data_IF_450240889043
#
_entry.id   IF_450240889043
#
_cell.length_a   1.000
_cell.length_b   1.000
_cell.length_c   1.000
_cell.angle_alpha   90.00
_cell.angle_beta   90.00
_cell.angle_gamma   90.00
#
_symmetry.space_group_name_H-M   'P 1'
#
loop_
_entity.id
_entity.type
_entity.pdbx_description
1 polymer ?
#
# COMPACT_ATOMS: atom_id res chain seq x y z
N UNK A 1 -10.35 28.75 -2.18
CA UNK A 1 -10.46 29.58 -3.49
C UNK A 1 -11.53 28.36 -4.49
N UNK A 2 -12.52 29.06 -4.51
CA UNK A 2 -14.16 28.42 -5.00
C UNK A 2 -13.53 28.47 -6.71
N UNK A 3 -13.16 27.72 -7.50
CA UNK A 3 -13.11 27.52 -8.98
C UNK A 3 -14.78 27.86 -9.46
N UNK A 4 -14.75 28.55 -9.94
CA UNK A 4 -16.25 28.96 -11.17
C UNK A 4 -16.69 27.45 -11.88
N UNK A 5 -17.44 26.89 -12.10
CA UNK A 5 -17.69 26.47 -13.35
C UNK A 5 -17.89 27.26 -14.41
N UNK A 6 -17.01 27.09 -15.38
CA UNK A 6 -16.40 27.96 -16.48
C UNK A 6 -15.59 27.20 -17.54
N UNK A 7 -16.21 26.44 -18.70
CA UNK A 7 -15.89 26.23 -19.82
C UNK A 7 -15.77 24.41 -20.26
N UNK A 8 -17.05 24.08 -19.94
CA UNK A 8 -17.33 22.78 -20.71
C UNK A 8 -16.30 21.72 -19.33
N UNK A 9 -16.03 21.88 -18.44
CA UNK A 9 -15.22 20.89 -17.76
C UNK A 9 -16.08 20.33 -16.86
N UNK A 10 -16.15 18.99 -16.22
CA UNK A 10 -17.02 17.92 -15.34
C UNK A 10 -16.02 18.29 -13.94
N UNK A 11 -16.94 18.24 -12.86
CA UNK A 11 -16.07 18.19 -11.77
C UNK A 11 -16.22 16.40 -11.04
N UNK A 12 -15.05 16.00 -10.90
CA UNK A 12 -14.98 14.63 -10.32
C UNK A 12 -14.44 14.90 -8.77
N UNK A 13 -15.08 14.21 -7.94
CA UNK A 13 -14.81 14.37 -6.29
C UNK A 13 -14.64 13.28 -5.76
N UNK A 14 -12.82 12.92 -5.25
CA UNK A 14 -13.30 12.18 -4.59
C UNK A 14 -13.10 11.72 -3.15
N UNK A 15 -13.70 10.44 -2.49
CA UNK A 15 -14.13 10.33 -1.39
C UNK A 15 -13.02 9.04 -0.79
N UNK A 16 -12.71 9.16 0.56
CA UNK A 16 -13.24 10.02 1.80
C UNK A 16 -12.04 11.43 1.60
N UNK A 17 -10.76 11.69 0.47
CA UNK A 17 -9.80 12.76 0.85
C UNK A 17 -10.40 14.45 0.43
N UNK A 18 -11.91 13.96 -0.40
CA UNK A 18 -12.50 15.21 -0.78
C UNK A 18 -12.10 16.02 -1.97
N UNK A 19 -10.75 15.53 -2.13
CA UNK A 19 -10.25 16.41 -3.38
C UNK A 19 -10.93 15.95 -4.63
N UNK A 20 -11.18 17.40 -5.15
CA UNK A 20 -11.58 17.35 -6.77
C UNK A 20 -10.96 17.88 -7.55
N UNK A 21 -10.74 17.63 -9.20
CA UNK A 21 -10.72 17.53 -10.29
C UNK A 21 -11.63 17.92 -11.25
N UNK A 22 -11.50 19.25 -11.69
CA UNK A 22 -11.76 20.09 -13.13
C UNK A 22 -11.22 19.23 -14.20
N UNK A 23 -11.60 18.57 -15.03
CA UNK A 23 -11.28 17.95 -16.18
C UNK A 23 -12.34 17.96 -17.45
N UNK A 24 -11.72 17.67 -18.60
CA UNK A 24 -12.86 17.39 -19.65
C UNK A 24 -13.64 16.47 -19.23
N UNK A 25 -15.22 16.49 -20.17
CA UNK A 25 -15.92 15.08 -20.37
C UNK A 25 -15.10 14.22 -21.20
N UNK A 26 -14.96 13.39 -20.72
CA UNK A 26 -14.65 11.48 -21.45
C UNK A 26 -13.00 11.41 -20.78
N UNK A 27 -12.77 12.25 -19.69
CA UNK A 27 -11.87 12.50 -19.04
C UNK A 27 -11.63 10.51 -18.44
N UNK A 28 -11.14 9.69 -18.46
CA UNK A 28 -11.10 8.76 -17.10
C UNK A 28 -11.07 9.08 -15.87
N UNK A 29 -11.81 8.32 -14.94
CA UNK A 29 -11.49 8.42 -13.70
C UNK A 29 -9.81 8.37 -13.20
N UNK A 30 -9.10 7.86 -13.54
CA UNK A 30 -7.80 7.03 -13.45
C UNK A 30 -6.52 8.15 -13.56
N UNK A 31 -7.20 9.10 -14.93
CA UNK A 31 -6.31 10.64 -15.16
C UNK A 31 -6.92 11.13 -14.61
N UNK A 32 -8.00 11.44 -13.94
CA UNK A 32 -8.41 12.75 -13.25
C UNK A 32 -7.52 12.52 -11.94
N UNK A 33 -7.98 11.65 -11.81
CA UNK A 33 -6.98 11.35 -10.43
C UNK A 33 -5.61 11.29 -10.18
N UNK A 34 -4.80 11.34 -10.96
CA UNK A 34 -3.74 11.78 -11.02
C UNK A 34 -3.29 12.92 -11.03
N UNK A 35 -4.37 13.57 -12.05
CA UNK A 35 -4.05 14.99 -12.12
C UNK A 35 -4.18 16.05 -10.86
N UNK A 36 -4.76 15.29 -9.74
CA UNK A 36 -5.08 15.83 -8.79
C UNK A 36 -4.32 15.20 -6.98
N UNK A 37 -3.30 14.19 -7.35
CA UNK A 37 -2.60 13.62 -6.93
C UNK A 37 -3.01 12.31 -5.71
N UNK A 38 -4.90 12.38 -6.63
CA UNK A 38 -5.24 11.17 -5.61
C UNK A 38 -4.52 9.98 -5.95
N UNK A 39 -4.62 9.23 -4.76
CA UNK A 39 -3.76 7.69 -4.64
C UNK A 39 -4.48 6.92 -5.14
N UNK A 40 -4.81 6.58 -6.61
CA UNK A 40 -5.46 5.40 -7.28
C UNK A 40 -4.65 4.48 -8.03
N UNK A 41 -4.07 3.39 -7.33
CA UNK A 41 -3.42 2.42 -7.97
C UNK A 41 -3.91 1.88 -9.76
N UNK A 42 -2.63 1.58 -9.78
CA UNK A 42 -3.09 1.24 -11.35
C UNK A 42 -1.85 0.65 -12.30
N UNK A 43 -1.63 -0.76 -11.79
CA UNK A 43 0.08 -1.43 -11.88
C UNK A 43 -0.14 -1.56 -13.63
N UNK A 44 -1.23 -2.24 -13.94
CA UNK A 44 -1.18 -2.08 -15.77
C UNK A 44 -1.04 -0.74 -16.71
N UNK A 45 -0.69 0.12 -16.13
CA UNK A 45 -0.81 1.22 -17.09
C UNK A 45 -2.31 1.92 -17.34
N UNK A 46 -3.26 1.30 -16.54
CA UNK A 46 -4.70 2.08 -17.50
C UNK A 46 -5.52 1.24 -18.58
N UNK A 47 -4.86 -0.22 -18.93
CA UNK A 47 -5.65 -1.17 -19.97
C UNK A 47 -6.72 -1.87 -19.36
N UNK A 48 -7.26 -1.71 -18.38
CA UNK A 48 -8.21 -2.34 -17.82
C UNK A 48 -7.81 -3.89 -17.40
N UNK A 49 -6.56 -4.27 -16.91
CA UNK A 49 -6.49 -5.39 -16.64
C UNK A 49 -6.10 -5.99 -15.52
N UNK A 50 -5.63 -5.55 -14.57
CA UNK A 50 -5.07 -5.58 -13.35
C UNK A 50 -6.21 -5.61 -12.11
N UNK A 51 -7.40 -4.24 -12.39
CA UNK A 51 -8.25 -4.25 -11.49
C UNK A 51 -8.37 -3.45 -10.25
N UNK A 52 -6.80 -2.96 -10.13
CA UNK A 52 -6.85 -2.10 -9.11
C UNK A 52 -7.21 -0.77 -9.12
N UNK A 53 -7.53 -0.02 -9.75
CA UNK A 53 -8.36 1.29 -10.00
C UNK A 53 -9.71 1.30 -9.92
N UNK A 54 -9.99 0.11 -8.88
CA UNK A 54 -11.74 -0.17 -8.76
C UNK A 54 -11.63 1.46 -7.91
N UNK A 55 -12.83 1.33 -8.30
CA UNK A 55 -13.93 3.03 -7.42
C UNK A 55 -14.88 3.08 -7.68
N UNK A 56 -15.88 3.00 -6.67
CA UNK A 56 -17.38 3.32 -6.60
C UNK A 56 -17.81 4.34 -6.80
N UNK A 57 -18.38 4.73 -7.57
CA UNK A 57 -19.07 5.99 -7.83
C UNK A 57 -20.57 6.06 -6.66
N UNK A 58 -20.58 7.26 -6.92
CA UNK A 58 -22.11 7.63 -5.50
C UNK A 58 -23.07 8.02 -5.99
N UNK A 59 -24.35 7.77 -5.84
CA UNK A 59 -25.28 8.66 -6.39
C UNK A 59 -26.05 9.37 -5.48
N UNK A 60 -26.66 10.21 -5.86
CA UNK A 60 -27.20 11.44 -5.12
C UNK A 60 -27.15 12.64 -5.09
N UNK A 61 -27.39 13.64 -4.11
CA UNK A 61 -27.21 15.24 -4.36
C UNK A 61 -26.23 15.71 -2.78
N UNK A 62 -25.26 16.18 -3.03
CA UNK A 62 -24.01 15.66 -2.44
C UNK A 62 -23.89 17.66 -1.81
N UNK A 63 -24.75 18.37 -1.41
CA UNK A 63 -24.82 20.12 -0.91
C UNK A 63 -23.66 19.95 -0.55
N UNK A 64 -22.31 19.57 0.03
CA UNK A 64 -21.09 20.43 -0.02
C UNK A 64 -20.09 20.59 -0.74
N UNK A 65 -20.59 20.08 -1.71
CA UNK A 65 -19.52 19.97 -2.98
C UNK A 65 -20.93 20.63 -4.19
N UNK A 66 -22.37 20.70 -3.93
CA UNK A 66 -23.21 21.29 -5.06
C UNK A 66 -23.34 20.59 -6.23
N UNK A 67 -22.97 19.54 -5.87
CA UNK A 67 -22.92 18.55 -7.24
C UNK A 67 -23.79 17.16 -6.86
N UNK A 68 -24.81 16.92 -8.00
CA UNK A 68 -26.09 16.12 -8.12
C UNK A 68 -25.43 14.90 -8.68
N UNK A 69 -24.46 13.54 -8.23
CA UNK A 69 -23.93 12.72 -9.08
C UNK A 69 -25.11 11.42 -9.16
N UNK A 70 -25.25 10.76 -10.86
CA UNK A 70 -26.09 9.82 -11.11
C UNK A 70 -24.90 8.74 -11.87
N UNK A 71 -26.25 7.54 -12.38
CA UNK A 71 -25.16 6.82 -13.03
C UNK A 71 -25.00 7.22 -14.44
N UNK A 72 -25.61 8.60 -15.19
CA UNK A 72 -25.83 8.53 -16.14
C UNK A 72 -24.31 9.90 -16.52
N UNK A 73 -23.69 10.75 -15.02
CA UNK A 73 -22.31 11.39 -14.71
C UNK A 73 -21.41 10.42 -15.44
N UNK A 74 -21.08 8.80 -15.66
CA UNK A 74 -20.00 8.41 -16.08
C UNK A 74 -20.39 8.11 -17.55
N UNK A 75 -19.25 7.71 -18.14
CA UNK A 75 -19.49 6.28 -19.38
C UNK A 75 -20.52 4.97 -19.08
N UNK A 76 -21.07 4.64 -19.82
CA UNK A 76 -21.66 3.25 -20.21
C UNK A 76 -20.74 2.31 -19.64
N UNK A 77 -21.01 1.13 -19.15
CA UNK A 77 -19.77 -0.43 -19.39
C UNK A 77 -19.18 -0.24 -20.77
N UNK A 78 -17.71 -0.24 -20.30
CA UNK A 78 -17.09 -0.85 -21.91
C UNK A 78 -16.66 -2.30 -21.48
N UNK A 79 -16.64 -2.63 -22.75
CA UNK A 79 -16.44 -4.11 -22.84
C UNK A 79 -14.75 -4.79 -22.38
N UNK A 80 -13.98 -4.13 -22.08
CA UNK A 80 -12.93 -4.42 -21.39
C UNK A 80 -13.13 -4.52 -19.71
N UNK A 81 -14.30 -3.88 -19.36
CA UNK A 81 -15.09 -3.73 -18.02
C UNK A 81 -15.89 -5.51 -17.57
N UNK A 82 -16.74 -5.56 -18.66
CA UNK A 82 -17.17 -6.64 -19.12
C UNK A 82 -16.71 -7.95 -18.87
N UNK A 83 -15.56 -8.14 -19.80
CA UNK A 83 -14.37 -8.70 -19.86
C UNK A 83 -13.33 -9.08 -18.33
N UNK A 84 -13.35 -8.02 -17.55
CA UNK A 84 -12.50 -7.75 -16.38
C UNK A 84 -13.95 -8.79 -15.16
N UNK A 85 -15.10 -8.11 -15.29
CA UNK A 85 -15.77 -8.84 -14.61
C UNK A 85 -16.15 -10.52 -14.74
N UNK A 86 -16.25 -10.51 -15.74
CA UNK A 86 -16.07 -12.09 -16.37
C UNK A 86 -14.94 -13.03 -15.96
N UNK A 87 -13.97 -12.81 -15.47
CA UNK A 87 -12.69 -12.93 -15.07
C UNK A 87 -12.94 -13.41 -14.03
N UNK A 88 -12.76 -11.67 -13.38
CA UNK A 88 -12.35 -11.12 -11.70
C UNK A 88 -13.72 -10.63 -11.69
N UNK A 89 -13.63 -10.81 -10.15
CA UNK A 89 -14.95 -9.79 -9.29
C UNK A 89 -14.60 -8.36 -9.03
N UNK A 90 -15.62 -7.44 -9.47
CA UNK A 90 -15.51 -6.12 -9.18
C UNK A 90 -16.59 -6.27 -8.25
N UNK A 91 -16.20 -5.46 -7.21
CA UNK A 91 -17.16 -4.97 -5.95
C UNK A 91 -18.75 -4.43 -6.56
N UNK A 92 -19.45 -4.56 -5.78
CA UNK A 92 -20.97 -4.22 -6.37
C UNK A 92 -21.00 -2.77 -6.37
N UNK A 93 -21.55 -1.95 -7.16
CA UNK A 93 -21.42 -1.06 -7.57
C UNK A 93 -20.19 -0.15 -8.22
N UNK A 94 -19.13 -1.17 -8.23
CA UNK A 94 -17.47 -0.65 -8.18
C UNK A 94 -17.33 -0.28 -9.72
N UNK A 95 -16.35 0.26 -10.56
CA UNK A 95 -16.19 0.56 -11.91
C UNK A 95 -14.58 0.69 -12.06
N UNK A 96 -13.84 0.04 -13.47
CA UNK A 96 -12.58 0.47 -13.40
C UNK A 96 -12.38 1.89 -13.38
N UNK A 97 -11.28 2.44 -12.91
CA UNK A 97 -11.02 4.03 -13.14
C UNK A 97 -10.40 4.56 -13.92
N UNK A 98 -10.04 3.26 -14.55
CA UNK A 98 -9.16 4.21 -16.14
C UNK A 98 -9.70 3.66 -17.52
N UNK A 99 -10.86 2.79 -17.63
CA UNK A 99 -12.13 2.45 -18.49
C UNK A 99 -13.18 3.73 -18.33
N UNK A 100 -13.86 3.81 -17.00
CA UNK A 100 -14.78 4.74 -16.52
C UNK A 100 -14.86 5.97 -16.67
N UNK A 101 -15.64 7.23 -17.82
CA UNK A 101 -15.01 8.15 -18.17
C UNK A 101 -16.22 9.17 -17.37
N UNK A 102 -15.42 10.49 -16.75
CA UNK A 102 -16.78 11.18 -16.10
C UNK A 102 -17.42 11.91 -17.48
N UNK A 103 -18.91 11.71 -17.40
CA UNK A 103 -19.35 12.60 -18.68
C UNK A 103 -19.96 13.84 -17.80
N UNK A 104 -20.59 13.85 -16.71
CA UNK A 104 -20.73 14.97 -15.93
C UNK A 104 -20.09 15.14 -14.53
N UNK A 105 -20.66 15.62 -13.73
CA UNK A 105 -20.11 15.79 -12.09
C UNK A 105 -20.42 15.01 -11.42
N UNK A 106 -19.30 14.47 -11.13
CA UNK A 106 -19.63 13.16 -10.24
C UNK A 106 -18.89 12.64 -8.68
N UNK A 107 -19.40 12.35 -8.21
CA UNK A 107 -18.43 11.32 -6.53
C UNK A 107 -18.22 10.26 -6.55
N UNK A 108 -16.69 10.49 -6.17
CA UNK A 108 -16.45 8.70 -6.70
C UNK A 108 -15.59 8.39 -5.15
N UNK A 109 -15.90 6.98 -4.74
CA UNK A 109 -14.97 6.54 -3.45
C UNK A 109 -14.16 6.03 -4.15
N UNK A 110 -12.93 6.29 -3.18
CA UNK A 110 -11.49 5.35 -3.59
C UNK A 110 -11.55 4.52 -2.63
N UNK A 111 -11.77 3.23 -3.05
CA UNK A 111 -11.54 2.07 -1.56
C UNK A 111 -10.04 1.95 -0.97
N UNK A 112 -9.97 1.79 0.18
CA UNK A 112 -8.50 2.02 0.73
C UNK A 112 -7.59 0.18 -0.19
N UNK A 113 -8.17 -0.55 -1.08
CA UNK A 113 -7.89 -1.53 -1.44
C UNK A 113 -7.13 -1.22 -2.85
N UNK A 114 -7.81 -0.05 -3.56
CA UNK A 114 -7.32 0.44 -4.57
C UNK A 114 -6.36 1.90 -4.26
N UNK A 115 -5.72 1.80 -3.09
CA UNK A 115 -4.73 2.78 -2.49
C UNK A 115 -3.61 2.14 -2.78
N UNK A 116 -2.45 2.75 -3.13
CA UNK A 116 -1.28 2.44 -2.91
C UNK A 116 -0.78 2.61 -1.55
N UNK A 117 -0.56 3.52 -1.20
CA UNK A 117 -0.28 4.20 0.38
C UNK A 117 -1.64 4.16 1.36
N UNK A 118 -1.45 2.65 1.90
CA UNK A 118 -2.28 2.51 3.26
C UNK A 118 -1.74 3.49 3.82
N UNK A 119 -2.98 3.94 4.54
CA UNK A 119 -2.28 5.05 5.88
C UNK A 119 -2.63 4.59 7.02
N UNK A 120 -1.23 3.95 7.37
CA UNK A 120 -0.49 3.40 8.67
C UNK A 120 -1.07 4.21 9.49
N UNK A 121 -1.94 3.59 10.46
CA UNK A 121 -2.11 4.66 11.62
C UNK A 121 -1.39 4.28 12.75
N UNK A 122 -0.07 4.96 12.58
CA UNK A 122 1.15 4.92 13.55
C UNK A 122 0.27 5.16 15.06
N UNK A 123 -0.45 4.68 15.91
CA UNK A 123 -0.67 4.83 17.07
C UNK A 123 0.97 5.20 17.89
N UNK A 124 0.71 7.07 18.61
CA UNK A 124 1.82 6.73 19.66
C UNK A 124 1.35 6.49 20.52
N UNK A 125 2.74 5.00 20.65
CA UNK A 125 2.35 4.78 21.91
C UNK A 125 3.27 4.99 22.79
N UNK A 126 2.91 5.94 23.49
CA UNK A 126 4.10 6.30 24.93
C UNK A 126 3.95 5.37 25.77
N UNK A 127 5.44 4.64 25.80
CA UNK A 127 5.87 4.39 26.41
C UNK A 127 6.61 4.33 27.72
N UNK A 128 6.32 5.04 28.63
CA UNK A 128 6.75 5.71 30.25
C UNK A 128 7.96 4.50 30.18
N UNK A 129 9.09 5.21 30.37
CA UNK A 129 10.52 4.16 30.90
C UNK A 129 10.96 2.97 29.79
N UNK A 130 10.51 3.49 28.29
CA UNK A 130 11.22 2.61 27.12
C UNK A 130 12.85 3.07 27.05
N UNK A 131 14.03 2.97 27.48
CA UNK A 131 15.07 3.27 27.04
C UNK A 131 15.45 2.91 25.76
N UNK A 132 14.73 3.41 24.49
CA UNK A 132 15.08 2.75 23.25
C UNK A 132 17.07 2.48 23.11
N UNK A 133 17.63 1.57 22.88
CA UNK A 133 18.92 0.91 22.73
C UNK A 133 18.92 0.38 21.44
N UNK A 134 19.34 1.27 20.00
CA UNK A 134 18.41 0.48 18.81
C UNK A 134 19.47 -0.41 18.03
N UNK A 135 19.43 -1.25 18.04
CA UNK A 135 21.15 -1.99 16.92
C UNK A 135 21.44 -1.56 16.12
N UNK A 136 21.06 -0.59 15.26
CA UNK A 136 21.20 -0.24 14.37
C UNK A 136 20.97 1.45 14.42
N UNK A 137 22.30 2.05 14.89
CA UNK A 137 22.08 3.94 14.81
C UNK A 137 22.74 4.87 13.56
N UNK A 138 22.19 5.69 13.01
CA UNK A 138 22.53 6.32 12.11
C UNK A 138 23.76 7.39 12.53
N UNK A 139 24.60 7.75 12.13
CA UNK A 139 25.72 8.49 11.93
C UNK A 139 25.54 9.13 10.83
N UNK A 140 25.81 10.74 11.20
CA UNK A 140 26.48 11.71 9.88
C UNK A 140 27.94 12.00 9.88
N UNK A 141 28.57 11.72 8.61
CA UNK A 141 30.32 11.92 8.75
C UNK A 141 30.60 12.39 7.36
N UNK A 142 31.44 13.40 8.12
CA UNK A 142 32.06 14.09 6.65
C UNK A 142 33.75 13.16 6.21
N UNK A 143 33.32 12.67 4.87
CA UNK A 143 34.74 12.96 4.39
C UNK A 143 35.63 13.08 3.89
N UNK A 144 36.38 13.64 4.16
CA UNK A 144 37.78 14.58 3.64
C UNK A 144 38.01 14.41 1.72
N UNK A 145 38.16 15.46 1.17
CA UNK A 145 38.40 15.65 -0.66
C UNK A 145 39.08 14.37 -0.56
N UNK A 146 39.03 13.62 -1.91
CA UNK A 146 39.85 12.27 -2.05
C UNK A 146 40.86 13.25 -3.25
N UNK A 147 42.12 13.48 -2.76
CA UNK A 147 43.23 13.77 -3.62
C UNK A 147 43.66 12.66 -4.60
N UNK A 148 44.01 13.08 -6.15
CA UNK A 148 44.83 12.04 -6.57
C UNK A 148 46.15 11.82 -6.27
N UNK A 149 45.70 10.03 -6.24
CA UNK A 149 47.54 9.66 -5.68
C UNK A 149 46.83 9.48 -4.00
N UNK A 150 46.08 9.25 -3.50
CA UNK A 150 45.34 8.89 -2.21
C UNK A 150 44.89 6.93 -2.04
N UNK A 151 45.87 6.39 -1.46
CA UNK A 151 46.55 4.62 -1.52
C UNK A 151 45.04 4.15 -0.36
N UNK A 152 44.39 5.23 0.21
CA UNK A 152 43.87 4.58 1.86
C UNK A 152 42.07 4.31 0.14
N UNK A 153 41.44 3.14 0.64
CA UNK A 153 40.45 2.64 0.16
C UNK A 153 39.10 3.75 1.05
N UNK A 154 38.31 3.89 0.30
CA UNK A 154 36.87 4.37 0.57
C UNK A 154 36.52 3.84 2.01
N UNK A 155 36.96 2.62 2.24
CA UNK A 155 36.02 1.97 3.59
C UNK A 155 37.47 2.33 4.87
N UNK A 156 38.63 2.56 4.20
CA UNK A 156 39.41 3.36 5.00
C UNK A 156 39.00 4.41 5.44
N UNK A 157 39.01 5.23 4.52
CA UNK A 157 38.71 6.68 4.98
C UNK A 157 37.27 6.74 6.07
N UNK A 158 36.15 6.20 5.44
CA UNK A 158 35.76 6.21 6.18
C UNK A 158 35.43 5.73 7.90
N UNK A 159 36.26 4.33 7.98
CA UNK A 159 36.66 3.92 9.25
C UNK A 159 37.43 5.31 10.47
N UNK A 160 38.62 5.82 9.39
CA UNK A 160 39.11 6.85 10.13
C UNK A 160 38.22 8.09 10.73
N UNK A 161 37.03 8.22 9.63
CA UNK A 161 36.12 9.63 9.65
C UNK A 161 35.38 9.48 11.08
N UNK A 162 34.81 7.65 11.00
CA UNK A 162 33.90 7.25 12.09
C UNK A 162 34.90 7.15 13.37
N UNK A 163 35.79 6.68 13.51
CA UNK A 163 36.72 6.81 14.78
C UNK A 163 36.77 7.89 15.17
N UNK A 164 37.24 9.17 14.17
CA UNK A 164 37.46 10.24 14.66
C UNK A 164 36.30 11.00 15.39
N UNK A 165 34.95 11.12 14.85
CA UNK A 165 34.28 11.84 15.25
C UNK A 165 33.24 11.42 16.31
N UNK A 166 33.15 9.81 16.29
CA UNK A 166 32.23 8.96 17.05
C UNK A 166 32.86 8.15 17.72
N UNK A 167 34.26 7.86 17.72
CA UNK A 167 35.28 6.52 18.76
C UNK A 167 34.58 5.11 18.40
N UNK A 168 34.36 5.29 17.01
CA UNK A 168 33.56 4.13 16.44
C UNK A 168 34.85 3.23 15.68
N UNK A 169 35.51 2.48 16.19
CA UNK A 169 37.13 1.64 15.81
C UNK A 169 36.79 0.73 14.24
N UNK A 170 35.53 0.42 14.16
CA UNK A 170 35.29 -0.62 13.43
C UNK A 170 35.24 -1.83 13.41
N UNK A 171 36.14 -2.38 14.94
CA UNK A 171 36.29 -3.38 15.33
C UNK A 171 35.30 -4.27 15.67
N UNK A 172 34.56 -5.11 15.22
CA UNK A 172 33.82 -6.17 15.95
C UNK A 172 33.75 -6.31 17.15
N UNK A 173 32.99 -5.77 18.01
CA UNK A 173 32.94 -6.02 19.62
C UNK A 173 32.34 -7.58 19.23
N UNK A 174 33.00 -9.01 20.01
CA UNK A 174 32.47 -9.64 20.25
C UNK A 174 31.31 -9.02 21.20
N UNK A 175 30.12 -9.54 20.71
CA UNK A 175 28.92 -9.63 21.73
C UNK A 175 29.48 -10.09 23.22
N UNK A 176 29.66 -9.90 24.19
CA UNK A 176 29.71 -10.58 25.10
C UNK A 176 28.83 -11.49 25.38
N UNK A 177 29.40 -13.04 25.02
CA UNK A 177 29.21 -14.32 25.40
C UNK A 177 27.97 -13.97 26.83
N UNK A 178 26.75 -14.29 27.03
CA UNK A 178 25.85 -13.84 27.45
C UNK A 178 26.45 -15.56 29.11
N UNK A 179 26.81 -14.83 30.41
CA UNK A 179 28.03 -15.77 31.03
C UNK A 179 27.27 -17.03 31.05
N UNK A 180 27.52 -18.48 30.76
CA UNK A 180 26.66 -19.08 30.79
C UNK A 180 25.82 -19.82 31.86
N UNK A 181 24.61 -19.79 31.97
CA UNK A 181 23.43 -20.64 32.45
C UNK A 181 24.06 -21.95 32.01
N UNK A 182 24.92 -22.74 32.74
CA UNK A 182 25.22 -24.23 32.33
C UNK A 182 23.82 -24.78 32.24
N UNK A 183 23.29 -25.53 31.36
CA UNK A 183 22.46 -26.53 30.69
C UNK A 183 21.88 -27.22 32.12
N UNK A 184 21.95 -26.95 33.42
CA UNK A 184 21.17 -28.07 34.01
C UNK A 184 20.17 -28.94 33.57
N UNK A 185 20.72 -30.28 34.03
CA UNK A 185 19.89 -31.34 33.64
C UNK A 185 18.41 -31.45 34.18
N UNK A 186 17.54 -31.12 32.69
CA UNK A 186 16.14 -31.39 32.84
C UNK A 186 16.01 -33.11 32.37
N UNK A 187 16.04 -34.12 33.28
CA UNK A 187 15.33 -34.92 33.22
C UNK A 187 14.07 -35.27 32.39
N UNK A 188 14.17 -36.32 31.53
CA UNK A 188 12.86 -36.69 30.93
C UNK A 188 11.86 -36.83 31.93
N UNK A 189 10.51 -35.82 31.82
CA UNK A 189 9.44 -36.31 31.92
C UNK A 189 8.28 -36.50 30.58
N UNK A 190 8.60 -37.34 30.42
CA UNK A 190 7.68 -37.95 29.02
C UNK A 190 6.34 -38.17 29.68
N UNK A 191 5.43 -36.91 29.56
CA UNK A 191 3.90 -37.39 29.26
C UNK A 191 3.76 -37.31 28.17
N UNK A 192 3.13 -38.94 27.76
CA UNK A 192 2.29 -39.48 26.27
C UNK A 192 1.18 -38.42 25.84
N UNK A 193 1.45 -37.78 25.48
CA UNK A 193 0.04 -37.32 24.52
C UNK A 193 0.33 -37.78 23.27
N UNK A 194 -0.42 -39.03 23.24
CA UNK A 194 -0.53 -40.02 21.70
C UNK A 194 -1.67 -38.62 20.98
N UNK A 195 -1.00 -38.23 19.92
CA UNK A 195 -1.37 -37.68 18.55
C UNK A 195 -2.86 -38.81 18.30
N UNK A 196 -4.02 -38.60 18.13
CA UNK A 196 -4.56 -39.68 17.02
C UNK A 196 -4.97 -39.15 15.84
N UNK A 197 -4.50 -39.62 14.98
CA UNK A 197 -4.36 -39.35 14.04
C UNK A 197 -5.91 -39.30 13.22
N UNK A 198 -6.76 -38.16 12.30
CA UNK A 198 -7.68 -38.04 11.97
C UNK A 198 -8.46 -39.81 11.34
N UNK A 199 -9.66 -40.00 11.28
CA UNK A 199 -9.85 -40.77 10.13
C UNK A 199 -10.12 -40.61 9.01
N UNK A 200 -10.08 -41.18 8.47
CA UNK A 200 -9.87 -41.17 6.85
C UNK A 200 -11.56 -41.19 6.69
N UNK A 201 -12.46 -40.34 5.97
CA UNK A 201 -14.22 -39.99 5.49
C UNK A 201 -14.10 -41.10 4.12
N UNK A 202 -14.60 -42.08 3.95
CA UNK A 202 -14.56 -43.02 2.76
C UNK A 202 -15.31 -42.11 1.78
N UNK A 203 -14.87 -42.24 0.93
CA UNK A 203 -16.05 -41.88 -0.27
C UNK A 203 -16.85 -42.85 -0.50
N UNK A 204 -18.28 -42.31 -0.49
CA UNK A 204 -19.59 -43.28 -1.06
C UNK A 204 -19.60 -43.08 -2.42
N UNK A 205 -19.59 -44.39 -3.12
CA UNK A 205 -19.91 -44.24 -4.59
C UNK A 205 -21.66 -44.04 -4.74
N UNK A 206 -21.73 -43.04 -6.12
CA UNK A 206 -22.73 -42.54 -6.21
C UNK A 206 -23.46 -44.04 -6.62
N UNK A 207 -24.92 -44.05 -7.03
CA UNK A 207 -25.34 -45.05 -7.68
C UNK A 207 -25.42 -44.48 -9.33
N UNK A 208 -25.81 -45.94 -10.05
CA UNK A 208 -26.18 -45.27 -12.19
C UNK A 208 -27.19 -45.81 -11.57
N UNK A 209 -28.27 -44.24 -12.11
CA UNK A 209 -29.12 -44.29 -12.66
C UNK A 209 -29.19 -45.18 -14.15
N UNK A 210 -30.06 -46.31 -14.45
CA UNK A 210 -30.36 -46.80 -16.00
C UNK A 210 -31.47 -45.73 -16.35
#
# INVERSE_FOLDING_TARGET
MTSQPGDGNVTVVFTPSGVHADVAPGTSLLDAARAVKVDLDSTCGGRGLCGRCQVTPSVGEFAKWGITSDESSLSPWTSSETDYKGRRTIEPGGRLGCMATALADVVVDVPPASQVHRPVVRKKIDLPGLTLDPLITARYVELPELELGDERSDVEILREALAADWGIDGRRRRCPRAAGTSPGDHRRQTSGHRHRAPRRVGHGRAPRLR
#
